data_IF_177199538721
#
_entry.id   IF_177199538721
#
_cell.length_a   1.000
_cell.length_b   1.000
_cell.length_c   1.000
_cell.angle_alpha   90.00
_cell.angle_beta   90.00
_cell.angle_gamma   90.00
#
_symmetry.space_group_name_H-M   'P 1'
#
loop_
_entity.id
_entity.type
_entity.pdbx_description
1 polymer ?
#
# COMPACT_ATOMS: atom_id res chain seq x y z
N UNK A 1 3.95 -3.84 -33.21
CA UNK A 1 3.61 -2.62 -32.36
C UNK A 1 4.03 -1.44 -32.83
N UNK A 2 3.02 -0.31 -32.87
CA UNK A 2 2.81 0.78 -33.23
C UNK A 2 2.98 1.28 -32.12
N UNK A 3 4.25 2.80 -32.45
CA UNK A 3 4.75 3.16 -31.06
C UNK A 3 5.58 4.64 -31.94
N UNK A 4 5.14 5.63 -31.70
CA UNK A 4 5.05 7.29 -32.70
C UNK A 4 4.78 7.50 -34.34
N UNK A 5 3.66 6.65 -34.27
CA UNK A 5 3.46 6.22 -35.76
C UNK A 5 4.44 5.26 -36.56
N UNK A 6 5.13 4.72 -35.79
CA UNK A 6 6.24 3.76 -36.35
C UNK A 6 6.03 2.59 -36.19
N UNK A 7 5.82 1.78 -37.14
CA UNK A 7 5.68 0.07 -37.24
C UNK A 7 7.13 -0.13 -36.66
N UNK A 8 6.84 -1.31 -35.38
CA UNK A 8 7.78 -1.80 -34.94
C UNK A 8 7.50 -3.67 -35.07
N UNK A 9 8.63 -4.05 -35.49
CA UNK A 9 8.30 -5.61 -35.80
C UNK A 9 8.57 -6.34 -34.63
N UNK A 10 7.99 -7.45 -34.16
CA UNK A 10 8.54 -8.09 -32.55
C UNK A 10 8.42 -9.24 -32.87
N UNK A 11 9.46 -10.41 -32.10
CA UNK A 11 9.93 -11.53 -33.06
C UNK A 11 9.02 -12.38 -31.76
N UNK A 12 9.02 -11.69 -31.28
CA UNK A 12 7.99 -12.70 -29.70
C UNK A 12 7.69 -11.77 -28.70
N UNK A 13 6.65 -12.17 -28.29
CA UNK A 13 5.89 -11.55 -26.84
C UNK A 13 4.61 -10.22 -27.35
N UNK A 14 4.32 -9.44 -26.48
CA UNK A 14 3.71 -8.29 -26.49
C UNK A 14 4.17 -6.95 -25.91
N UNK A 15 4.40 -6.32 -26.92
CA UNK A 15 4.96 -4.99 -26.01
C UNK A 15 4.42 -4.86 -24.32
N UNK A 16 5.28 -4.10 -23.59
CA UNK A 16 5.20 -4.09 -22.03
C UNK A 16 4.27 -2.94 -22.02
N UNK A 17 3.44 -2.57 -21.35
CA UNK A 17 2.22 -1.42 -21.03
C UNK A 17 1.54 -1.76 -22.13
N UNK A 18 1.00 -2.37 -23.23
CA UNK A 18 -0.09 -2.31 -24.31
C UNK A 18 -1.31 -2.59 -23.83
N UNK A 19 -2.39 -1.75 -24.22
CA UNK A 19 -3.66 -1.66 -23.57
C UNK A 19 -4.21 -3.08 -23.48
N UNK A 20 -3.84 -3.67 -24.40
CA UNK A 20 -4.60 -5.20 -24.93
C UNK A 20 -3.58 -6.39 -24.46
N UNK A 21 -2.16 -6.44 -24.10
CA UNK A 21 -1.43 -7.42 -23.44
C UNK A 21 -2.28 -7.87 -22.55
N UNK A 22 -2.51 -7.49 -21.34
CA UNK A 22 -3.36 -8.22 -20.42
C UNK A 22 -4.34 -9.05 -20.38
N UNK A 23 -5.08 -8.35 -21.00
CA UNK A 23 -6.48 -9.50 -22.38
C UNK A 23 -5.64 -10.72 -22.89
N UNK A 24 -4.68 -10.47 -23.72
CA UNK A 24 -4.47 -11.62 -24.35
C UNK A 24 -3.48 -12.63 -23.79
N UNK A 25 -2.63 -12.00 -22.48
CA UNK A 25 -2.26 -13.02 -21.18
C UNK A 25 -3.34 -13.52 -20.80
N UNK A 26 -3.85 -13.45 -20.36
CA UNK A 26 -5.24 -14.21 -19.65
C UNK A 26 -5.77 -14.98 -20.63
N UNK A 27 -5.90 -14.69 -21.78
CA UNK A 27 -6.56 -15.96 -22.85
C UNK A 27 -5.69 -16.87 -23.25
N UNK A 28 -4.25 -16.61 -22.85
CA UNK A 28 -2.85 -17.25 -23.64
C UNK A 28 -3.15 -18.26 -21.81
N UNK A 29 -3.01 -17.84 -20.90
CA UNK A 29 -3.05 -18.49 -20.04
C UNK A 29 -4.29 -19.04 -18.99
N UNK A 30 -5.11 -18.52 -19.80
CA UNK A 30 -6.41 -19.76 -19.41
C UNK A 30 -6.00 -21.09 -19.67
N UNK A 31 -5.46 -21.62 -20.92
CA UNK A 31 -4.82 -23.23 -21.05
C UNK A 31 -4.20 -23.50 -19.70
N UNK A 32 -3.27 -22.55 -18.90
CA UNK A 32 -3.07 -23.42 -17.32
C UNK A 32 -4.30 -23.63 -16.69
N UNK A 33 -5.17 -22.68 -16.24
CA UNK A 33 -5.87 -22.82 -15.44
C UNK A 33 -6.93 -24.21 -15.80
N UNK A 34 -7.01 -24.07 -17.37
CA UNK A 34 -7.82 -25.39 -17.66
C UNK A 34 -7.10 -26.66 -17.23
N UNK A 35 -5.66 -26.83 -17.61
CA UNK A 35 -5.16 -28.12 -17.41
C UNK A 35 -4.72 -27.75 -15.57
N UNK A 36 -4.57 -27.12 -14.92
CA UNK A 36 -4.39 -27.40 -13.25
C UNK A 36 -6.20 -27.79 -12.81
N UNK A 37 -7.29 -26.99 -13.34
CA UNK A 37 -8.49 -27.37 -13.07
C UNK A 37 -9.27 -28.52 -13.46
N UNK A 38 -8.64 -29.04 -14.62
CA UNK A 38 -9.20 -30.30 -15.07
C UNK A 38 -8.04 -31.36 -14.89
N UNK A 39 -7.38 -31.22 -14.99
CA UNK A 39 -5.93 -32.50 -14.61
C UNK A 39 -5.83 -32.48 -12.93
N UNK A 40 -5.06 -31.22 -12.83
CA UNK A 40 -4.38 -31.62 -10.98
C UNK A 40 -5.08 -31.74 -10.40
N UNK A 41 -6.07 -30.81 -10.20
CA UNK A 41 -7.06 -30.96 -9.40
C UNK A 41 -7.45 -31.89 -9.22
N UNK A 42 -8.44 -32.92 -9.98
CA UNK A 42 -8.92 -34.12 -9.71
C UNK A 42 -8.17 -35.30 -9.33
N UNK A 43 -6.98 -35.14 -9.48
CA UNK A 43 -5.27 -35.89 -9.79
C UNK A 43 -5.15 -36.28 -8.09
N UNK A 44 -4.99 -34.47 -7.42
CA UNK A 44 -4.70 -34.30 -6.23
C UNK A 44 -5.38 -33.95 -5.28
N UNK A 45 -6.76 -33.89 -5.81
CA UNK A 45 -8.02 -33.89 -4.69
C UNK A 45 -8.16 -35.34 -4.03
N UNK A 46 -8.05 -36.02 -3.05
CA UNK A 46 -8.16 -37.63 -2.84
C UNK A 46 -8.96 -37.23 -1.44
N UNK A 47 -9.86 -38.68 -1.29
CA UNK A 47 -10.39 -38.67 -0.02
C UNK A 47 -11.73 -37.09 0.64
N UNK A 48 -11.98 -37.83 1.52
CA UNK A 48 -13.15 -37.07 1.53
C UNK A 48 -12.92 -36.26 2.64
N UNK A 49 -12.25 -36.86 3.78
CA UNK A 49 -11.86 -36.28 5.24
C UNK A 49 -10.59 -37.20 5.70
N UNK A 50 -10.09 -36.60 6.29
CA UNK A 50 -8.79 -37.32 6.92
C UNK A 50 -8.82 -38.16 7.97
N UNK A 51 -8.59 -39.76 7.68
CA UNK A 51 -8.89 -40.64 9.17
C UNK A 51 -8.57 -39.71 10.37
N UNK A 52 -9.14 -40.78 11.55
CA UNK A 52 -8.89 -39.77 12.90
C UNK A 52 -7.47 -40.32 13.32
N UNK A 53 -6.87 -39.49 13.81
CA UNK A 53 -4.98 -39.65 14.54
C UNK A 53 -5.51 -40.74 15.47
N UNK A 54 -4.75 -42.23 14.85
CA UNK A 54 -4.54 -43.34 16.67
C UNK A 54 -4.12 -42.60 17.51
N UNK A 55 -3.35 -41.84 17.81
CA UNK A 55 -2.60 -41.41 19.36
C UNK A 55 -4.35 -40.66 20.08
N UNK A 56 -4.61 -39.74 18.92
CA UNK A 56 -6.04 -39.24 19.62
C UNK A 56 -7.36 -39.94 19.74
N UNK A 57 -7.09 -41.11 18.98
CA UNK A 57 -8.20 -42.27 19.47
C UNK A 57 -7.98 -42.85 20.96
N UNK A 58 -6.77 -43.21 20.76
CA UNK A 58 -6.48 -44.23 21.97
C UNK A 58 -6.70 -42.75 23.49
N UNK A 59 -6.23 -41.61 23.34
CA UNK A 59 -6.48 -40.72 24.29
C UNK A 59 -7.49 -40.31 24.61
N UNK A 60 -8.70 -40.65 23.42
CA UNK A 60 -10.25 -40.28 23.74
C UNK A 60 -10.40 -41.33 24.42
N UNK A 61 -9.99 -42.63 24.33
CA UNK A 61 -10.63 -44.20 25.01
C UNK A 61 -10.23 -44.06 26.33
N UNK A 62 -9.33 -43.66 26.93
CA UNK A 62 -8.69 -43.92 28.13
C UNK A 62 -9.04 -42.88 28.58
N UNK A 63 -9.39 -41.30 28.52
CA UNK A 63 -10.20 -40.64 28.88
C UNK A 63 -11.83 -40.84 28.97
N UNK A 64 -12.14 -41.44 28.42
CA UNK A 64 -13.83 -42.25 28.76
C UNK A 64 -13.72 -43.41 29.49
N UNK A 65 -12.23 -44.16 29.94
CA UNK A 65 -12.37 -45.06 30.66
C UNK A 65 -11.62 -44.70 32.06
N UNK A 66 -11.19 -43.71 32.16
CA UNK A 66 -10.70 -42.58 33.55
C UNK A 66 -11.58 -42.01 34.48
N UNK A 67 -12.80 -41.32 33.46
CA UNK A 67 -14.01 -40.80 33.69
C UNK A 67 -14.88 -42.31 34.00
N UNK A 68 -15.19 -43.38 33.45
CA UNK A 68 -15.69 -44.37 34.10
C UNK A 68 -15.16 -45.08 35.42
N UNK A 69 -14.20 -45.04 35.77
CA UNK A 69 -13.39 -45.18 36.72
C UNK A 69 -13.46 -44.43 38.04
N UNK A 70 -14.10 -43.43 37.77
CA UNK A 70 -13.89 -42.11 38.57
C UNK A 70 -12.65 -41.28 38.71
N UNK A 71 -11.48 -41.80 37.88
CA UNK A 71 -10.46 -41.28 38.23
C UNK A 71 -10.37 -39.88 37.47
N UNK A 72 -11.11 -38.50 37.90
CA UNK A 72 -10.82 -37.28 37.73
C UNK A 72 -10.07 -36.60 37.59
N UNK A 73 -8.36 -36.77 37.98
CA UNK A 73 -7.66 -36.38 37.93
C UNK A 73 -6.50 -36.78 36.34
N UNK A 74 -6.85 -38.18 36.22
CA UNK A 74 -6.27 -38.83 34.90
C UNK A 74 -6.86 -38.81 34.19
N UNK A 75 -8.64 -38.26 34.07
CA UNK A 75 -9.37 -37.75 32.58
C UNK A 75 -8.72 -36.55 32.60
N UNK A 76 -8.12 -35.50 33.27
CA UNK A 76 -8.35 -34.27 32.87
C UNK A 76 -7.12 -34.28 32.31
N UNK A 77 -5.64 -35.26 32.86
CA UNK A 77 -4.24 -35.00 32.13
C UNK A 77 -4.77 -35.37 30.87
N UNK A 78 -5.10 -36.64 30.67
CA UNK A 78 -5.68 -37.17 29.29
C UNK A 78 -6.47 -36.33 28.44
N UNK A 79 -7.31 -35.48 29.00
CA UNK A 79 -7.91 -34.13 28.01
C UNK A 79 -6.89 -33.43 27.53
N UNK A 80 -6.01 -32.74 28.78
CA UNK A 80 -4.70 -31.95 28.55
C UNK A 80 -4.09 -32.41 27.00
N UNK A 81 -3.29 -33.37 27.30
CA UNK A 81 -3.03 -34.10 26.32
C UNK A 81 -3.62 -34.07 24.74
N UNK A 82 -4.53 -34.51 24.59
CA UNK A 82 -5.64 -34.67 24.08
C UNK A 82 -5.52 -33.57 23.33
N UNK A 83 -5.73 -32.12 24.56
CA UNK A 83 -5.92 -31.52 23.61
C UNK A 83 -4.51 -30.91 22.84
N UNK A 84 -3.48 -31.23 23.12
CA UNK A 84 -2.14 -30.84 22.11
C UNK A 84 -1.98 -31.68 21.01
N UNK A 85 -2.84 -32.74 20.57
CA UNK A 85 -2.78 -33.30 19.00
C UNK A 85 -3.78 -33.20 18.20
N UNK A 86 -3.50 -33.37 17.16
CA UNK A 86 -4.75 -32.88 15.70
C UNK A 86 -5.38 -34.06 15.96
N UNK A 87 -6.61 -34.08 15.44
CA UNK A 87 -7.88 -34.87 15.54
C UNK A 87 -7.60 -35.96 14.17
N UNK A 88 -7.60 -34.92 13.53
CA UNK A 88 -7.22 -35.92 12.27
C UNK A 88 -5.49 -36.43 11.82
N UNK A 89 -5.24 -37.21 11.51
CA UNK A 89 -4.06 -37.64 10.84
C UNK A 89 -3.32 -36.98 9.87
N UNK A 90 -2.27 -36.08 10.52
CA UNK A 90 -1.64 -35.37 9.65
C UNK A 90 -0.74 -36.10 8.76
N UNK A 91 -0.27 -37.19 8.44
CA UNK A 91 0.38 -38.54 7.53
C UNK A 91 -0.77 -39.48 7.01
N UNK A 92 -1.92 -38.87 6.62
CA UNK A 92 -2.85 -39.87 5.95
C UNK A 92 -2.84 -40.00 4.70
N UNK A 93 -2.13 -40.85 4.38
CA UNK A 93 -1.62 -41.17 2.80
C UNK A 93 -3.03 -41.27 1.71
N UNK A 94 -4.27 -41.38 2.30
CA UNK A 94 -5.53 -41.39 1.03
C UNK A 94 -6.23 -40.20 1.28
N UNK A 95 -5.09 -38.85 1.98
CA UNK A 95 -6.22 -37.52 2.58
C UNK A 95 -4.87 -36.71 1.22
N UNK A 96 -5.55 -35.67 0.33
CA UNK A 96 -4.51 -35.07 -0.23
C UNK A 96 -5.50 -33.77 -0.87
N UNK A 97 -5.18 -32.46 -0.32
CA UNK A 97 -5.87 -31.26 -1.01
C UNK A 97 -4.70 -30.53 -2.10
N UNK A 98 -5.31 -30.57 -3.32
CA UNK A 98 -4.77 -29.46 -3.87
C UNK A 98 -5.97 -27.43 -3.85
N UNK A 99 -4.53 -26.64 -4.28
CA UNK A 99 -5.67 -25.24 -4.27
C UNK A 99 -4.56 -24.94 -5.15
N UNK A 100 -5.23 -23.70 -5.85
CA UNK A 100 -4.97 -22.96 -7.29
C UNK A 100 -5.52 -21.23 -6.78
N UNK A 101 -4.86 -20.52 -6.86
CA UNK A 101 -5.28 -19.65 -7.30
C UNK A 101 -3.78 -18.36 -8.40
N UNK A 102 -4.81 -17.99 -9.33
CA UNK A 102 -3.66 -16.88 -10.36
C UNK A 102 -4.38 -15.98 -10.67
N UNK A 103 -3.37 -14.72 -10.63
CA UNK A 103 -3.33 -13.52 -10.97
C UNK A 103 -2.38 -12.97 -11.80
N UNK A 104 -2.48 -12.92 -13.27
CA UNK A 104 -2.08 -12.25 -14.27
C UNK A 104 -1.15 -14.08 -14.63
N UNK A 105 0.22 -13.35 -14.81
CA UNK A 105 1.37 -14.84 -14.70
C UNK A 105 1.85 -14.84 -13.49
N UNK A 106 1.42 -14.62 -12.26
CA UNK A 106 1.28 -14.70 -10.66
C UNK A 106 0.57 -16.24 -10.65
N UNK A 107 1.21 -17.22 -9.93
CA UNK A 107 0.04 -17.87 -9.25
C UNK A 107 0.87 -18.73 -8.32
N UNK A 108 -0.19 -19.31 -7.15
CA UNK A 108 0.24 -20.34 -6.00
C UNK A 108 -0.70 -21.58 -6.07
N UNK A 109 -0.19 -22.74 -5.41
CA UNK A 109 -0.58 -23.68 -5.48
C UNK A 109 -0.58 -24.05 -3.87
N UNK A 110 -1.59 -24.09 -3.24
CA UNK A 110 -1.73 -24.82 -1.98
C UNK A 110 -1.73 -26.44 -1.82
N UNK A 111 -0.62 -26.98 -1.72
CA UNK A 111 -0.77 -28.58 -1.47
C UNK A 111 -1.06 -29.11 -0.24
N UNK A 112 -1.46 -30.02 0.20
CA UNK A 112 -1.72 -30.56 1.63
C UNK A 112 -1.47 -32.21 1.59
N UNK A 113 -0.27 -32.43 1.49
CA UNK A 113 0.63 -33.64 1.23
C UNK A 113 1.91 -33.92 0.94
N UNK A 114 2.71 -35.36 1.14
CA UNK A 114 4.23 -35.29 1.12
C UNK A 114 5.09 -34.01 0.17
N UNK A 115 5.89 -33.73 0.58
CA UNK A 115 7.06 -32.55 -0.60
C UNK A 115 7.25 -33.38 -2.11
N UNK A 116 7.40 -34.55 -1.92
CA UNK A 116 7.53 -35.68 -3.12
C UNK A 116 6.61 -34.89 -4.14
N UNK A 117 4.99 -35.64 -3.91
CA UNK A 117 4.34 -34.96 -4.38
C UNK A 117 4.21 -33.93 -5.24
N UNK A 118 4.53 -32.79 -4.35
CA UNK A 118 4.22 -31.41 -4.50
C UNK A 118 6.10 -31.16 -5.56
N UNK A 119 6.61 -31.76 -5.38
CA UNK A 119 8.07 -32.02 -6.71
C UNK A 119 7.49 -32.56 -7.60
N UNK A 120 6.85 -33.67 -7.92
CA UNK A 120 5.95 -33.78 -9.04
C UNK A 120 5.36 -32.75 -9.76
N UNK A 121 4.06 -32.29 -8.95
CA UNK A 121 3.03 -31.17 -9.42
C UNK A 121 4.26 -29.82 -10.03
N UNK A 122 5.33 -29.24 -9.35
CA UNK A 122 6.03 -28.59 -10.55
C UNK A 122 6.42 -28.93 -11.98
N UNK A 123 6.79 -30.48 -11.68
CA UNK A 123 7.04 -30.74 -12.64
C UNK A 123 5.98 -30.78 -13.82
N UNK A 124 4.98 -30.98 -13.47
CA UNK A 124 3.92 -31.72 -14.17
C UNK A 124 3.52 -30.48 -14.79
N UNK A 125 3.50 -28.77 -14.18
CA UNK A 125 3.63 -27.87 -14.16
C UNK A 125 4.51 -27.19 -15.26
N UNK A 126 6.06 -27.55 -15.28
CA UNK A 126 6.94 -27.02 -16.08
C UNK A 126 6.68 -27.53 -17.41
N UNK A 127 6.40 -29.22 -17.56
CA UNK A 127 6.33 -29.83 -19.16
C UNK A 127 5.40 -29.30 -19.48
N UNK A 128 4.02 -29.01 -18.68
CA UNK A 128 3.00 -28.20 -19.78
C UNK A 128 2.99 -27.15 -19.90
N UNK A 129 3.54 -26.14 -19.57
CA UNK A 129 4.32 -25.08 -20.27
C UNK A 129 5.23 -24.52 -21.07
N UNK A 130 5.74 -25.52 -20.88
CA UNK A 130 6.71 -25.94 -22.49
C UNK A 130 5.75 -25.79 -23.77
N UNK A 131 5.10 -27.20 -23.29
CA UNK A 131 4.03 -27.85 -24.16
C UNK A 131 3.46 -26.07 -25.46
N UNK A 132 2.94 -25.04 -23.92
CA UNK A 132 2.34 -24.04 -24.88
C UNK A 132 3.28 -23.15 -24.70
N UNK A 133 4.83 -23.57 -25.17
CA UNK A 133 6.24 -23.06 -25.31
C UNK A 133 6.30 -21.10 -24.12
N UNK A 134 5.85 -21.92 -23.09
CA UNK A 134 6.19 -20.53 -21.94
C UNK A 134 7.59 -21.46 -20.80
N UNK A 135 7.78 -20.84 -20.39
CA UNK A 135 9.35 -21.37 -19.44
C UNK A 135 8.85 -20.67 -17.96
N UNK A 136 8.81 -21.93 -16.73
CA UNK A 136 8.54 -21.69 -15.47
C UNK A 136 10.12 -21.10 -14.76
N UNK A 137 9.78 -20.19 -14.42
CA UNK A 137 11.11 -19.20 -13.74
C UNK A 137 11.12 -20.14 -12.80
N UNK A 138 12.26 -20.38 -12.82
CA UNK A 138 12.79 -21.63 -11.47
C UNK A 138 13.47 -20.72 -10.36
N UNK A 139 14.22 -19.79 -10.71
CA UNK A 139 14.17 -18.57 -9.54
C UNK A 139 13.34 -18.14 -8.83
N UNK A 140 11.75 -18.28 -8.98
CA UNK A 140 11.05 -17.53 -8.57
C UNK A 140 9.83 -18.74 -7.79
N UNK A 141 9.77 -19.88 -8.77
CA UNK A 141 8.95 -20.92 -8.55
C UNK A 141 9.64 -22.00 -7.47
N UNK A 142 9.16 -21.32 -5.98
CA UNK A 142 9.66 -22.07 -5.22
C UNK A 142 8.81 -23.34 -4.28
N UNK A 143 9.24 -24.38 -3.89
CA UNK A 143 8.47 -25.06 -3.07
C UNK A 143 8.88 -24.82 -1.14
N UNK A 144 7.55 -24.22 -0.80
CA UNK A 144 7.68 -23.65 0.75
C UNK A 144 7.03 -24.30 1.71
N UNK A 145 7.19 -25.02 2.77
CA UNK A 145 6.62 -25.73 3.66
C UNK A 145 5.87 -24.47 4.43
N UNK A 146 5.10 -24.00 4.16
CA UNK A 146 3.75 -22.72 4.64
C UNK A 146 3.57 -22.97 6.32
N UNK A 147 4.17 -23.59 7.45
CA UNK A 147 4.40 -24.09 8.90
C UNK A 147 5.51 -23.21 9.32
N UNK A 148 6.65 -23.71 8.39
CA UNK A 148 7.89 -23.31 8.95
C UNK A 148 8.76 -22.46 7.92
N UNK A 149 8.37 -22.03 6.95
CA UNK A 149 8.44 -20.52 6.12
C UNK A 149 7.42 -19.79 5.43
N UNK A 150 7.65 -18.79 4.68
CA UNK A 150 6.50 -17.73 4.83
C UNK A 150 6.76 -17.78 2.60
N UNK A 151 5.93 -18.01 1.96
CA UNK A 151 5.69 -18.34 0.91
C UNK A 151 4.97 -16.57 0.24
N UNK A 152 5.56 -16.14 -1.33
CA UNK A 152 5.29 -15.04 -1.37
C UNK A 152 4.33 -14.85 -2.40
N UNK A 153 3.32 -14.57 -2.01
CA UNK A 153 2.26 -14.07 -3.38
C UNK A 153 1.64 -12.44 -3.39
N UNK A 154 1.81 -11.86 -4.73
CA UNK A 154 1.17 -10.54 -4.73
C UNK A 154 1.47 -9.37 -3.62
N UNK A 155 2.60 -9.37 -3.33
CA UNK A 155 3.52 -8.51 -1.83
C UNK A 155 3.18 -9.03 -0.36
N UNK A 156 2.43 -9.91 -0.80
CA UNK A 156 2.10 -10.66 0.71
C UNK A 156 2.92 -11.64 1.04
N UNK A 157 3.34 -11.75 2.43
CA UNK A 157 3.92 -13.21 3.00
C UNK A 157 2.36 -14.11 3.37
N UNK A 158 2.70 -15.13 2.88
CA UNK A 158 1.98 -16.09 3.18
C UNK A 158 2.23 -17.70 4.23
N UNK A 159 1.33 -17.63 5.28
CA UNK A 159 2.17 -18.76 6.36
C UNK A 159 0.72 -19.82 7.05
N UNK A 160 0.92 -20.85 7.33
CA UNK A 160 -0.28 -21.46 7.97
C UNK A 160 0.46 -20.99 9.67
N UNK A 161 -1.30 -20.77 10.58
CA UNK A 161 -0.92 -20.40 11.79
C UNK A 161 -0.51 -21.97 12.39
N UNK A 162 0.10 -21.89 13.01
CA UNK A 162 -0.01 -22.99 14.16
C UNK A 162 0.35 -22.25 15.78
N UNK A 163 -0.78 -22.32 16.49
CA UNK A 163 -0.78 -22.07 17.99
C UNK A 163 -1.49 -23.28 18.95
N UNK A 164 -1.55 -24.41 19.92
CA UNK A 164 -1.82 -24.63 20.74
C UNK A 164 -2.64 -23.57 21.49
N UNK A 165 -2.54 -23.02 22.17
CA UNK A 165 -2.75 -21.60 23.21
C UNK A 165 -3.75 -21.17 22.85
N UNK A 166 -3.92 -20.72 21.59
CA UNK A 166 -4.83 -19.94 20.91
C UNK A 166 -6.12 -20.84 21.18
N UNK A 167 -7.54 -21.06 21.58
CA UNK A 167 -8.59 -22.12 21.74
C UNK A 167 -9.67 -20.97 21.80
N UNK A 168 -10.99 -21.38 21.46
CA UNK A 168 -11.96 -21.00 21.29
C UNK A 168 -12.98 -21.82 21.87
N UNK A 169 -13.96 -21.93 22.50
CA UNK A 169 -14.80 -22.50 23.63
C UNK A 169 -13.93 -24.33 23.95
N UNK A 170 -12.81 -24.06 24.05
CA UNK A 170 -11.77 -25.18 24.60
C UNK A 170 -10.93 -25.94 23.26
N UNK A 171 -11.60 -25.25 22.19
CA UNK A 171 -10.78 -26.42 20.96
C UNK A 171 -9.29 -25.27 20.16
N UNK A 172 -8.73 -26.05 19.78
CA UNK A 172 -7.71 -25.08 18.91
C UNK A 172 -8.66 -24.24 17.67
N UNK A 173 -8.51 -22.72 17.67
CA UNK A 173 -9.43 -22.15 16.46
C UNK A 173 -8.24 -21.79 15.97
N UNK A 174 -7.22 -21.75 15.43
CA UNK A 174 -6.15 -20.74 14.32
C UNK A 174 -5.44 -21.35 13.64
N UNK A 175 -4.97 -23.32 14.24
CA UNK A 175 -4.44 -24.14 13.79
C UNK A 175 -4.68 -24.82 12.66
N UNK A 176 -3.84 -24.23 11.33
CA UNK A 176 -3.96 -24.58 9.63
C UNK A 176 -4.92 -23.83 9.05
N UNK A 177 -5.45 -22.36 10.10
CA UNK A 177 -5.59 -21.77 8.90
C UNK A 177 -4.44 -20.64 8.29
N UNK A 178 -5.03 -20.76 6.76
CA UNK A 178 -4.06 -19.49 6.20
C UNK A 178 -3.82 -18.32 6.28
N UNK A 179 -2.67 -16.84 6.61
CA UNK A 179 -2.61 -15.97 7.17
C UNK A 179 -1.90 -15.67 6.18
N UNK A 180 -2.24 -14.17 5.91
CA UNK A 180 -1.50 -13.00 5.00
C UNK A 180 -1.02 -12.33 6.06
N UNK A 181 0.54 -12.07 5.73
CA UNK A 181 1.43 -11.23 6.34
C UNK A 181 1.97 -10.02 5.55
N UNK A 182 2.33 -8.56 6.15
CA UNK A 182 3.07 -7.73 5.64
C UNK A 182 4.72 -8.21 5.62
N UNK A 183 5.32 -8.59 4.33
CA UNK A 183 6.42 -9.03 4.27
C UNK A 183 7.80 -7.67 4.90
N UNK A 184 8.50 -8.44 6.04
CA UNK A 184 9.80 -7.31 6.54
C UNK A 184 9.99 -6.19 5.46
N UNK A 185 10.58 -6.87 4.42
CA UNK A 185 11.85 -6.08 3.58
C UNK A 185 10.55 -4.90 2.89
N UNK A 186 9.29 -5.24 2.62
CA UNK A 186 8.20 -4.12 2.67
C UNK A 186 8.37 -3.13 3.66
N UNK A 187 7.75 -3.23 4.83
CA UNK A 187 8.24 -1.98 5.68
C UNK A 187 9.07 -1.64 5.80
N UNK A 188 10.95 -2.33 5.56
CA UNK A 188 11.85 -1.64 5.72
C UNK A 188 12.02 -0.64 4.28
N UNK A 189 11.88 -1.14 2.91
CA UNK A 189 11.93 -0.37 1.82
C UNK A 189 10.56 0.84 1.66
N UNK A 190 9.54 0.93 2.76
CA UNK A 190 8.56 1.93 3.04
C UNK A 190 10.02 2.78 4.19
N UNK A 191 10.50 2.56 5.23
CA UNK A 191 11.29 3.39 5.92
C UNK A 191 12.16 3.79 5.22
N UNK A 192 12.58 2.93 4.56
CA UNK A 192 14.22 3.74 3.99
C UNK A 192 13.49 4.99 2.48
N UNK A 193 12.60 5.15 2.75
CA UNK A 193 11.29 6.03 1.90
C UNK A 193 11.86 7.80 2.34
N UNK A 194 11.76 7.38 3.17
CA UNK A 194 11.84 8.41 3.98
C UNK A 194 13.41 9.00 4.88
N UNK A 195 14.44 7.78 4.98
CA UNK A 195 15.12 8.09 5.96
C UNK A 195 16.79 8.29 4.79
N UNK A 196 17.70 8.84 5.60
CA UNK A 196 19.04 8.92 4.93
C UNK A 196 20.08 8.68 5.95
N UNK A 197 20.63 7.61 5.61
CA UNK A 197 21.91 6.94 6.47
C UNK A 197 20.83 6.39 7.62
N UNK A 198 19.97 6.05 7.82
CA UNK A 198 18.73 5.77 8.90
C UNK A 198 18.18 6.50 9.83
N UNK A 199 18.06 8.21 9.62
CA UNK A 199 17.75 9.33 10.02
C UNK A 199 16.51 9.50 8.88
N UNK A 200 15.62 9.45 9.54
CA UNK A 200 14.15 10.45 9.22
C UNK A 200 15.01 11.52 8.86
N UNK A 201 14.60 12.39 7.46
CA UNK A 201 14.92 13.26 7.13
C UNK A 201 13.49 14.22 6.20
N UNK A 202 13.58 15.25 5.78
CA UNK A 202 11.97 16.06 5.01
C UNK A 202 12.28 15.81 3.70
N UNK A 203 11.08 15.85 3.05
CA UNK A 203 10.93 15.58 1.43
C UNK A 203 11.18 16.72 1.07
N UNK A 204 12.51 16.69 0.00
CA UNK A 204 12.88 17.89 -0.84
C UNK A 204 11.69 18.38 -1.91
N UNK A 205 11.22 17.07 -2.46
CA UNK A 205 10.57 17.38 -3.72
C UNK A 205 8.69 18.17 -3.64
N UNK A 206 8.66 18.23 -2.10
CA UNK A 206 7.06 18.70 -1.35
C UNK A 206 7.56 19.85 -1.26
N UNK A 207 8.45 20.24 -0.80
CA UNK A 207 9.12 21.67 -0.46
C UNK A 207 8.28 22.98 -1.06
N UNK A 208 8.16 22.88 -2.35
CA UNK A 208 7.64 23.72 -2.86
C UNK A 208 6.11 23.65 -3.27
N UNK A 209 5.24 22.66 -2.70
CA UNK A 209 4.18 22.45 -2.10
C UNK A 209 3.25 23.02 -1.47
N UNK A 210 2.11 23.41 -1.62
CA UNK A 210 1.43 23.80 -0.36
C UNK A 210 1.09 22.93 1.25
N UNK A 211 1.23 23.35 2.15
CA UNK A 211 0.63 22.44 3.43
C UNK A 211 -0.58 21.42 3.51
N UNK A 212 -1.25 21.74 2.55
CA UNK A 212 -3.02 20.63 2.34
C UNK A 212 -1.97 19.73 1.66
N UNK A 213 -1.32 20.35 0.52
CA UNK A 213 -0.82 19.34 -0.38
C UNK A 213 0.12 18.28 -0.37
N UNK A 214 1.13 18.83 0.63
CA UNK A 214 1.68 17.98 1.60
C UNK A 214 1.44 17.01 2.28
N UNK A 215 0.29 17.66 3.03
CA UNK A 215 -0.26 16.46 3.87
C UNK A 215 -0.84 15.46 3.27
N UNK A 216 -1.54 15.61 2.07
CA UNK A 216 -2.32 15.16 1.40
C UNK A 216 -1.88 13.83 0.58
N UNK A 217 -0.65 14.38 0.19
CA UNK A 217 0.74 13.23 -0.92
C UNK A 217 1.12 12.32 -0.02
N UNK A 218 1.30 12.77 1.91
CA UNK A 218 1.73 11.56 2.52
C UNK A 218 0.49 10.47 3.26
N UNK A 219 -0.57 11.23 3.30
CA UNK A 219 -1.79 10.45 3.30
C UNK A 219 -2.41 9.42 2.51
N UNK A 220 -2.55 10.12 1.09
CA UNK A 220 -2.35 8.91 0.14
C UNK A 220 -1.68 8.20 0.02
N UNK A 221 -0.04 8.17 -0.20
CA UNK A 221 0.61 6.79 0.53
C UNK A 221 0.71 5.80 1.44
N UNK A 222 -0.34 6.92 2.53
CA UNK A 222 -0.20 6.01 3.62
C UNK A 222 -1.54 5.39 3.74
N UNK A 223 -2.41 5.76 3.19
CA UNK A 223 -3.65 5.36 2.98
C UNK A 223 -3.95 3.86 2.10
N UNK A 224 -2.83 4.07 0.98
CA UNK A 224 -3.03 3.09 -0.26
C UNK A 224 -2.09 2.19 0.28
N UNK A 225 -1.07 2.07 1.21
CA UNK A 225 -0.14 0.95 1.62
C UNK A 225 -0.89 0.62 2.88
N UNK A 226 -1.94 1.06 3.80
CA UNK A 226 -2.61 0.68 4.86
C UNK A 226 -3.99 -0.43 4.09
N UNK A 227 -4.54 0.16 3.35
CA UNK A 227 -5.51 -0.59 2.66
C UNK A 227 -5.32 -1.84 1.82
N UNK A 228 -4.13 -1.96 0.93
CA UNK A 228 -3.16 -3.34 0.50
C UNK A 228 -3.12 -3.84 1.60
N UNK A 229 -2.71 -3.74 2.63
CA UNK A 229 -2.48 -4.14 3.83
C UNK A 229 -3.20 -5.37 4.82
N UNK A 230 -4.44 -4.56 4.62
CA UNK A 230 -5.64 -4.79 5.29
C UNK A 230 -6.10 -5.69 5.94
N UNK A 231 -5.96 -7.15 4.84
CA UNK A 231 -5.71 -8.33 5.26
C UNK A 231 -4.71 -9.03 6.11
N UNK A 232 -3.30 -8.45 6.70
CA UNK A 232 -2.64 -9.24 6.85
C UNK A 232 -2.78 -9.26 8.42
N UNK A 233 -2.89 -10.26 9.27
CA UNK A 233 -3.10 -11.01 10.53
C UNK A 233 -1.66 -9.23 11.62
N UNK A 234 -0.49 -9.08 10.88
CA UNK A 234 0.16 -8.37 11.29
C UNK A 234 0.54 -7.02 10.62
N UNK A 235 -0.78 -6.44 10.20
CA UNK A 235 -0.94 -5.07 10.08
C UNK A 235 -0.28 -4.16 10.66
N UNK A 236 -0.31 -4.30 11.94
CA UNK A 236 -0.27 -3.29 13.25
C UNK A 236 1.39 -3.41 13.25
N UNK A 237 1.77 -3.93 12.68
CA UNK A 237 3.57 -3.64 12.01
C UNK A 237 3.69 -2.36 11.40
N UNK A 238 2.33 -1.78 10.41
CA UNK A 238 2.69 -0.67 9.56
C UNK A 238 2.77 0.51 10.87
N UNK A 239 2.71 0.44 12.21
CA UNK A 239 2.83 1.77 12.61
C UNK A 239 3.99 2.07 13.11
N UNK A 240 5.43 1.55 12.46
CA UNK A 240 6.48 1.72 12.75
C UNK A 240 6.73 2.59 11.43
N UNK A 241 6.47 2.25 10.29
CA UNK A 241 6.26 3.02 9.07
C UNK A 241 5.14 4.39 9.18
N UNK A 242 4.12 4.39 9.66
CA UNK A 242 3.43 5.57 10.29
C UNK A 242 4.08 6.71 10.81
N UNK A 243 4.76 6.28 12.07
CA UNK A 243 5.74 6.72 13.05
C UNK A 243 7.06 7.47 12.02
N UNK A 244 7.66 7.02 11.01
CA UNK A 244 8.69 7.80 10.24
C UNK A 244 8.29 8.57 9.04
N UNK A 245 6.77 7.92 8.39
CA UNK A 245 6.14 8.83 7.75
C UNK A 245 6.25 10.49 8.33
N UNK A 246 5.39 9.98 9.88
CA UNK A 246 4.37 11.25 10.06
C UNK A 246 5.95 12.26 10.81
N UNK A 247 7.05 11.92 11.27
CA UNK A 247 8.42 12.37 11.02
C UNK A 247 8.63 12.92 10.26
N UNK A 248 9.02 12.67 8.79
CA UNK A 248 9.54 13.11 7.80
C UNK A 248 8.23 14.15 7.63
N UNK A 249 6.85 14.11 7.73
CA UNK A 249 6.25 15.30 6.91
C UNK A 249 6.43 16.04 7.70
N UNK A 250 6.17 15.78 9.29
CA UNK A 250 6.64 17.23 10.21
C UNK A 250 7.88 18.00 9.76
N UNK A 251 9.09 17.81 9.72
CA UNK A 251 10.38 17.85 9.57
C UNK A 251 10.08 18.45 7.53
N UNK A 252 9.33 17.87 6.95
CA UNK A 252 8.85 19.28 5.62
C UNK A 252 8.31 20.07 5.90
N UNK A 253 7.25 20.04 6.84
CA UNK A 253 6.51 21.14 6.84
C UNK A 253 7.47 22.30 7.80
N UNK A 254 8.08 21.88 8.91
CA UNK A 254 9.29 22.71 9.56
C UNK A 254 10.36 23.06 8.61
N UNK A 255 10.76 22.59 7.45
CA UNK A 255 11.66 22.74 6.80
C UNK A 255 11.52 24.09 5.83
N UNK A 256 9.98 23.99 5.59
CA UNK A 256 9.47 24.52 4.13
C UNK A 256 9.40 26.53 4.99
N UNK A 257 8.51 26.30 6.47
CA UNK A 257 8.60 27.46 7.18
C UNK A 257 9.67 28.02 7.88
N UNK A 258 10.66 27.32 7.83
CA UNK A 258 12.19 27.63 8.73
C UNK A 258 11.63 27.42 10.12
N UNK A 259 10.46 26.50 10.62
CA UNK A 259 10.11 26.72 11.98
C UNK A 259 10.68 25.48 12.48
N UNK A 260 10.59 25.31 14.24
CA UNK A 260 10.69 23.82 14.52
C UNK A 260 9.62 23.06 14.70
N UNK A 261 9.96 22.12 14.83
CA UNK A 261 9.09 20.86 14.95
C UNK A 261 7.70 21.05 15.82
N UNK A 262 7.57 21.43 17.04
CA UNK A 262 6.71 21.84 17.88
C UNK A 262 6.12 22.74 17.59
N UNK A 263 6.66 24.01 16.45
CA UNK A 263 5.49 24.38 15.55
C UNK A 263 4.69 23.75 14.72
N UNK A 264 4.90 23.38 14.23
CA UNK A 264 4.01 22.15 13.29
C UNK A 264 2.79 21.32 13.96
N UNK A 265 3.16 20.73 15.01
CA UNK A 265 2.31 20.22 15.82
C UNK A 265 1.44 20.97 16.68
N UNK A 266 1.56 22.46 17.08
CA UNK A 266 0.97 23.05 18.13
C UNK A 266 0.06 23.52 16.50
N UNK A 267 0.72 24.15 15.24
CA UNK A 267 -0.26 24.66 14.22
C UNK A 267 -1.37 23.80 13.45
N UNK A 268 -0.58 22.42 13.57
CA UNK A 268 -1.42 21.32 12.47
C UNK A 268 -1.59 20.33 13.20
N UNK A 269 -1.49 20.12 14.72
CA UNK A 269 -1.98 18.62 15.62
C UNK A 269 -3.33 19.27 15.80
N UNK A 270 -3.52 17.97 15.43
CA UNK A 270 -5.55 17.92 15.81
C UNK A 270 -5.96 16.59 16.30
N UNK A 271 -6.82 15.73 16.47
CA UNK A 271 -7.30 15.10 17.31
C UNK A 271 -8.65 14.47 16.14
N UNK A 272 -8.40 13.36 15.28
CA UNK A 272 -9.50 13.03 14.20
C UNK A 272 -10.87 12.59 15.01
N UNK A 273 -11.85 12.34 14.30
CA UNK A 273 -13.53 11.89 14.94
C UNK A 273 -13.00 10.25 15.62
N UNK A 274 -12.17 9.70 15.36
CA UNK A 274 -11.71 8.65 15.50
C UNK A 274 -10.94 8.38 16.73
N UNK A 275 -10.81 9.94 17.82
CA UNK A 275 -10.05 9.92 18.18
C UNK A 275 -8.28 9.67 18.52
N UNK A 276 -8.03 9.84 17.28
CA UNK A 276 -6.46 9.87 17.00
C UNK A 276 -5.76 10.98 16.25
N UNK A 277 -4.37 11.00 17.17
CA UNK A 277 -3.86 11.88 16.76
C UNK A 277 -3.31 11.97 15.43
N UNK A 278 -3.48 13.02 14.68
CA UNK A 278 -2.85 13.12 13.52
C UNK A 278 -2.98 14.91 13.24
N UNK A 279 -1.98 14.73 12.07
CA UNK A 279 -1.84 15.95 11.47
C UNK A 279 -2.44 17.05 10.19
N UNK A 280 -3.13 17.69 10.38
CA UNK A 280 -4.76 18.14 9.94
C UNK A 280 -4.32 19.10 9.23
N UNK A 281 -4.84 19.65 8.02
CA UNK A 281 -4.12 21.02 7.75
C UNK A 281 -6.27 21.31 6.68
N UNK A 282 -6.51 22.61 6.99
CA UNK A 282 -7.79 22.77 6.55
C UNK A 282 -7.88 24.06 5.71
N UNK A 283 -8.18 24.15 4.49
CA UNK A 283 -8.58 25.13 3.47
C UNK A 283 -9.74 26.28 3.50
N UNK A 284 -10.35 27.06 3.53
CA UNK A 284 -11.16 27.44 4.01
C UNK A 284 -11.83 28.09 2.27
N UNK A 285 -12.68 27.65 1.83
CA UNK A 285 -13.34 27.92 0.63
C UNK A 285 -14.50 28.41 1.13
N UNK A 286 -14.77 29.89 -0.25
CA UNK A 286 -15.92 30.99 -0.04
C UNK A 286 -17.52 30.02 -0.50
N UNK A 287 -18.59 29.54 0.35
CA UNK A 287 -19.44 29.30 -0.25
C UNK A 287 -19.68 27.79 -0.22
N UNK A 288 -18.05 27.33 0.28
CA UNK A 288 -17.98 25.58 0.29
C UNK A 288 -17.67 25.21 1.21
N UNK A 289 -17.56 23.85 1.50
CA UNK A 289 -17.54 23.28 2.75
C UNK A 289 -15.40 23.12 2.74
N UNK A 290 -15.09 23.38 3.60
CA UNK A 290 -13.44 23.66 3.95
C UNK A 290 -12.88 22.26 3.43
N UNK A 291 -11.64 22.39 2.72
CA UNK A 291 -10.78 20.87 2.26
C UNK A 291 -10.14 20.65 3.63
N UNK A 292 -10.02 19.42 3.78
CA UNK A 292 -9.24 19.34 4.66
C UNK A 292 -8.32 17.64 4.48
N UNK A 293 -7.26 17.91 4.77
CA UNK A 293 -6.20 16.95 4.78
C UNK A 293 -5.82 16.32 6.20
N UNK A 294 -6.15 15.07 6.52
CA UNK A 294 -5.18 14.79 7.75
C UNK A 294 -4.60 13.11 7.15
N UNK A 295 -3.11 13.20 8.24
CA UNK A 295 -2.50 12.02 8.01
C UNK A 295 -2.83 11.53 8.76
N UNK A 296 -2.47 10.19 8.68
CA UNK A 296 -2.49 8.97 10.11
C UNK A 296 -3.94 9.24 11.09
N UNK A 297 -5.00 9.51 10.43
CA UNK A 297 -6.39 10.11 11.43
C UNK A 297 -7.16 8.65 11.40
N UNK A 298 -6.93 7.68 10.99
CA UNK A 298 -7.89 6.37 10.91
C UNK A 298 -6.73 5.24 11.80
N UNK A 299 -7.68 4.45 12.43
CA UNK A 299 -6.95 3.32 13.36
C UNK A 299 -6.58 1.92 12.40
N UNK A 300 -5.34 1.69 12.83
CA UNK A 300 -4.49 0.34 11.82
C UNK A 300 -5.14 -1.24 12.89
N UNK A 301 -6.12 -1.92 11.91
CA UNK A 301 -6.40 -2.98 12.17
C UNK A 301 -6.73 -4.38 11.22
N UNK A 302 -6.43 -5.19 11.53
CA UNK A 302 -6.75 -6.44 10.93
C UNK A 302 -8.05 -6.46 10.15
N UNK A 303 -8.66 -6.73 9.24
CA UNK A 303 -9.80 -6.71 8.65
C UNK A 303 -9.96 -8.11 7.68
N UNK A 304 -10.22 -9.09 7.97
CA UNK A 304 -10.29 -10.34 7.09
C UNK A 304 -11.80 -10.19 5.79
N UNK A 305 -12.73 -9.08 6.11
CA UNK A 305 -13.93 -8.97 4.86
C UNK A 305 -13.26 -8.15 4.53
N UNK A 306 -12.48 -6.96 4.48
CA UNK A 306 -12.41 -6.29 3.68
C UNK A 306 -12.51 -6.08 1.92
N UNK A 307 -13.85 -5.45 1.84
CA UNK A 307 -13.69 -5.42 0.66
C UNK A 307 -12.39 -4.21 -0.25
N UNK A 308 -11.51 -4.40 -1.09
CA UNK A 308 -10.56 -3.88 -1.39
C UNK A 308 -11.40 -3.18 -2.81
N UNK A 309 -11.81 -2.15 -2.68
CA UNK A 309 -12.33 -1.08 -3.28
C UNK A 309 -11.58 -0.10 -4.12
N UNK A 310 -10.88 -0.86 -5.45
CA UNK A 310 -9.86 0.24 -5.97
C UNK A 310 -10.75 1.73 -6.47
N UNK A 311 -10.85 2.58 -5.51
CA UNK A 311 -11.06 3.82 -4.65
C UNK A 311 -9.67 4.86 -5.67
N UNK A 312 -9.66 4.65 -6.93
CA UNK A 312 -8.59 5.81 -7.42
C UNK A 312 -9.09 7.32 -6.79
N UNK A 313 -7.94 7.48 -6.06
CA UNK A 313 -7.65 8.69 -5.27
C UNK A 313 -7.91 10.18 -6.22
N UNK A 314 -8.90 10.80 -6.08
CA UNK A 314 -9.11 11.74 -7.14
C UNK A 314 -7.89 12.73 -7.01
N UNK A 315 -6.92 12.61 -7.80
CA UNK A 315 -5.65 13.24 -7.96
C UNK A 315 -6.28 14.78 -8.50
N UNK A 316 -6.74 14.81 -9.30
CA UNK A 316 -7.50 16.50 -9.48
C UNK A 316 -7.49 17.41 -8.44
N UNK A 317 -7.23 16.65 -7.34
CA UNK A 317 -6.88 18.16 -6.07
C UNK A 317 -5.85 17.93 -5.53
N UNK A 318 -4.86 17.71 -5.85
CA UNK A 318 -2.99 18.33 -6.04
C UNK A 318 -2.91 19.69 -6.05
N UNK A 319 -3.62 20.75 -6.29
CA UNK A 319 -3.54 22.01 -6.83
C UNK A 319 -4.95 22.86 -6.26
N UNK A 320 -5.29 22.38 -4.77
CA UNK A 320 -6.45 22.89 -4.75
C UNK A 320 -6.72 24.45 -4.27
N UNK A 321 -5.48 24.65 -4.05
CA UNK A 321 -5.31 25.94 -3.51
C UNK A 321 -5.39 27.23 -4.77
N UNK A 322 -4.51 26.41 -5.77
CA UNK A 322 -4.39 26.94 -7.05
C UNK A 322 -6.01 27.00 -7.87
N UNK A 323 -6.97 25.86 -7.94
CA UNK A 323 -8.07 25.70 -7.92
C UNK A 323 -8.70 26.59 -7.59
N UNK A 324 -8.81 26.57 -6.71
CA UNK A 324 -9.47 28.02 -5.56
C UNK A 324 -9.50 29.29 -5.73
N UNK A 325 -8.15 29.73 -6.21
CA UNK A 325 -7.93 30.69 -6.57
C UNK A 325 -7.85 31.24 -8.29
N UNK A 326 -7.27 30.28 -8.91
CA UNK A 326 -8.42 30.58 -10.33
C UNK A 326 -9.79 30.89 -10.55
N UNK A 327 -10.37 30.08 -9.60
CA UNK A 327 -11.66 30.57 -9.22
C UNK A 327 -12.48 31.31 -8.61
N UNK A 328 -11.76 32.56 -8.42
CA UNK A 328 -11.83 33.53 -7.54
C UNK A 328 -11.79 34.41 -8.98
N UNK A 329 -11.10 33.76 -9.80
CA UNK A 329 -11.52 34.79 -11.05
C UNK A 329 -10.40 36.17 -11.05
N UNK A 330 -9.80 36.26 -9.71
CA UNK A 330 -9.11 37.58 -9.40
C UNK A 330 -7.53 37.69 -9.59
N UNK A 331 -6.93 38.68 -9.94
CA UNK A 331 -5.54 38.50 -10.35
C UNK A 331 -4.99 39.10 -8.96
N UNK A 332 -3.59 38.38 -8.31
CA UNK A 332 -2.99 38.11 -6.79
C UNK A 332 -1.98 39.40 -7.17
N UNK A 333 -2.17 40.19 -8.42
CA UNK A 333 -1.48 41.32 -7.80
C UNK A 333 -1.96 42.80 -7.86
N UNK A 334 -2.76 43.06 -9.12
CA UNK A 334 -3.92 44.00 -9.78
C UNK A 334 -5.06 44.23 -8.87
N UNK A 335 -5.73 42.16 -8.37
CA UNK A 335 -7.13 42.85 -8.06
C UNK A 335 -8.13 42.47 -9.32
N UNK A 336 -7.86 42.46 -10.41
CA UNK A 336 -8.66 42.90 -11.47
C UNK A 336 -9.06 41.69 -11.72
N UNK A 337 -10.45 41.47 -11.78
CA UNK A 337 -11.35 40.50 -12.82
C UNK A 337 -11.35 40.50 -14.05
N UNK A 338 -11.22 39.00 -14.90
CA UNK A 338 -11.13 39.21 -16.37
C UNK A 338 -10.08 37.82 -16.55
N UNK A 339 -9.79 37.97 -17.53
CA UNK A 339 -8.72 36.41 -18.03
C UNK A 339 -7.78 36.31 -17.38
N UNK A 340 -8.01 35.06 -16.13
CA UNK A 340 -6.88 34.90 -15.55
C UNK A 340 -5.52 33.99 -15.75
N UNK A 341 -4.43 34.33 -16.15
CA UNK A 341 -3.54 33.23 -16.24
C UNK A 341 -2.78 32.53 -14.77
N UNK A 342 -2.57 31.46 -15.08
CA UNK A 342 -1.31 30.98 -14.23
C UNK A 342 0.23 31.37 -14.85
N UNK A 343 1.21 32.41 -13.80
CA UNK A 343 2.42 32.27 -14.14
C UNK A 343 3.36 31.44 -13.26
N UNK A 344 3.97 29.97 -13.93
CA UNK A 344 4.78 29.85 -13.59
C UNK A 344 6.47 29.89 -13.20
N UNK A 345 7.34 29.90 -12.35
CA UNK A 345 8.21 29.50 -12.18
C UNK A 345 9.13 28.59 -11.83
N UNK A 346 10.36 28.21 -12.38
CA UNK A 346 11.08 26.63 -12.14
C UNK A 346 11.37 26.31 -11.20
N UNK A 347 11.77 27.70 -9.86
CA UNK A 347 11.95 27.17 -8.65
C UNK A 347 12.24 28.99 -7.95
N UNK A 348 11.92 29.27 -6.98
CA UNK A 348 11.67 30.55 -6.06
C UNK A 348 12.96 30.59 -5.52
N UNK A 349 13.54 29.52 -4.99
CA UNK A 349 15.09 29.83 -4.60
C UNK A 349 15.86 30.37 -5.44
N UNK A 350 15.74 30.06 -6.26
CA UNK A 350 16.84 30.61 -7.42
C UNK A 350 16.41 32.21 -7.80
N UNK A 351 15.51 32.08 -8.33
CA UNK A 351 14.55 34.00 -8.31
C UNK A 351 15.13 34.35 -7.23
N UNK A 352 14.95 34.37 -6.07
CA UNK A 352 15.09 35.29 -5.11
C UNK A 352 16.80 34.94 -5.24
N UNK A 353 17.29 34.42 -4.87
CA UNK A 353 19.05 34.03 -5.63
C UNK A 353 19.06 35.30 -6.41
N UNK A 354 18.76 35.25 -7.68
CA UNK A 354 19.07 36.36 -8.78
C UNK A 354 18.62 38.00 -8.61
N UNK A 355 18.32 38.42 -7.48
CA UNK A 355 17.40 39.42 -7.28
C UNK A 355 18.60 40.02 -5.68
N UNK A 356 17.82 39.00 -5.05
CA UNK A 356 19.51 39.48 -3.95
C UNK A 356 21.23 39.62 -4.10
N UNK A 357 21.52 39.10 -5.12
CA UNK A 357 22.54 38.84 -5.89
C UNK A 357 23.30 40.11 -6.42
N UNK A 358 22.27 41.15 -6.74
CA UNK A 358 22.44 42.60 -8.24
C UNK A 358 22.33 43.24 -7.42
N UNK A 359 21.71 43.50 -6.15
CA UNK A 359 21.43 45.28 -5.68
C UNK A 359 20.31 45.48 -6.19
N UNK A 360 19.31 45.03 -6.54
CA UNK A 360 17.95 45.84 -7.25
C UNK A 360 16.87 45.12 -6.38
N UNK A 361 16.32 45.96 -6.13
CA UNK A 361 15.00 45.86 -5.42
C UNK A 361 14.01 44.82 -6.27
N UNK A 362 13.84 43.65 -5.30
CA UNK A 362 13.05 42.54 -5.64
C UNK A 362 11.70 42.99 -6.25
N UNK A 363 11.16 42.60 -7.04
CA UNK A 363 9.41 42.76 -7.91
C UNK A 363 9.37 42.54 -6.86
N UNK A 364 7.49 43.42 -6.59
CA UNK A 364 6.69 42.54 -5.39
C UNK A 364 6.03 41.26 -5.75
N UNK A 365 6.20 41.50 -7.22
CA UNK A 365 5.02 39.57 -7.77
C UNK A 365 6.64 38.72 -7.28
N UNK A 366 7.58 38.63 -7.07
CA UNK A 366 9.00 37.84 -6.37
C UNK A 366 8.19 38.18 -4.85
N UNK A 367 8.44 39.27 -4.21
CA UNK A 367 7.73 38.97 -3.04
C UNK A 367 6.61 38.41 -2.53
N UNK A 368 5.78 38.41 -3.13
CA UNK A 368 4.73 37.76 -3.26
C UNK A 368 5.04 36.07 -3.05
N UNK A 369 5.05 35.71 -3.72
CA UNK A 369 5.88 33.96 -4.54
C UNK A 369 6.18 33.68 -3.62
N UNK A 370 7.27 34.78 -2.71
CA UNK A 370 8.71 34.06 -1.78
C UNK A 370 7.80 34.35 -0.45
N UNK A 371 7.32 35.36 0.28
CA UNK A 371 6.33 35.15 1.53
C UNK A 371 5.23 33.65 0.97
N UNK A 372 4.79 33.39 -0.09
CA UNK A 372 3.63 32.02 0.46
C UNK A 372 4.57 30.84 -0.14
N UNK A 373 5.79 31.34 -0.12
CA UNK A 373 6.81 29.97 -0.93
C UNK A 373 5.92 29.28 -1.90
N UNK A 374 5.93 29.99 -2.99
CA UNK A 374 4.72 28.94 -4.41
C UNK A 374 5.52 29.16 -5.25
N UNK A 375 5.55 28.57 -6.23
CA UNK A 375 5.93 28.78 -7.96
C UNK A 375 4.96 29.25 -8.83
N UNK A 376 3.64 29.50 -8.50
CA UNK A 376 2.69 30.19 -9.14
C UNK A 376 2.41 30.97 -8.57
N UNK A 377 1.78 31.91 -9.57
CA UNK A 377 0.78 32.93 -9.27
C UNK A 377 -0.30 33.27 -10.14
N UNK A 378 -1.32 33.62 -9.73
CA UNK A 378 -2.69 33.84 -10.50
C UNK A 378 -2.76 35.07 -10.74
N UNK A 379 -2.78 35.59 -12.36
CA UNK A 379 -2.58 36.82 -12.77
C UNK A 379 -3.44 36.97 -14.00
N UNK A 380 -3.95 38.30 -14.36
CA UNK A 380 -4.77 38.61 -15.76
C UNK A 380 -3.72 38.69 -16.40
N UNK A 381 -3.97 38.74 -17.95
CA UNK A 381 -3.35 38.77 -19.40
C UNK A 381 -2.06 40.06 -18.96
N UNK A 382 -2.81 41.03 -18.37
CA UNK A 382 -0.99 42.18 -18.71
C UNK A 382 -0.73 42.06 -17.40
N UNK A 383 -0.47 41.92 -16.42
CA UNK A 383 0.39 41.33 -15.53
C UNK A 383 1.13 40.88 -15.22
N UNK A 384 0.66 39.43 -16.45
CA UNK A 384 1.08 38.70 -16.49
C UNK A 384 2.32 38.96 -18.05
N UNK A 385 2.16 39.29 -19.29
CA UNK A 385 2.72 40.11 -19.83
C UNK A 385 3.65 41.01 -19.51
N UNK A 386 3.35 42.01 -18.50
CA UNK A 386 4.43 42.67 -17.40
C UNK A 386 5.31 42.07 -16.74
N UNK A 387 5.40 41.18 -16.62
CA UNK A 387 6.20 40.15 -15.39
C UNK A 387 7.12 39.28 -16.57
N UNK A 388 6.89 39.21 -17.64
CA UNK A 388 7.64 38.39 -18.49
C UNK A 388 8.29 39.22 -19.37
N UNK A 389 7.97 40.79 -19.73
CA UNK A 389 8.65 42.04 -20.24
C UNK A 389 10.05 42.54 -19.25
N UNK A 390 9.96 42.36 -17.94
CA UNK A 390 10.13 42.53 -16.63
C UNK A 390 9.73 44.08 -16.64
N UNK A 391 8.62 44.70 -17.10
CA UNK A 391 8.15 45.93 -17.01
C UNK A 391 7.27 46.11 -15.67
N UNK A 392 6.78 45.06 -14.68
CA UNK A 392 5.80 45.25 -13.80
C UNK A 392 6.32 46.01 -12.84
N UNK A 393 5.43 47.10 -12.05
CA UNK A 393 5.83 48.20 -11.20
C UNK A 393 5.22 48.13 -10.03
N UNK A 394 4.76 47.22 -9.56
CA UNK A 394 4.18 46.77 -8.75
C UNK A 394 3.70 46.99 -7.51
N UNK A 395 2.48 47.79 -7.84
CA UNK A 395 1.39 48.46 -7.26
C UNK A 395 0.54 47.00 -6.53
N UNK A 396 1.15 47.62 -4.75
CA UNK A 396 0.83 46.55 -3.22
C UNK A 396 -1.10 46.29 -3.77
N UNK A 397 -1.46 45.77 -3.12
CA UNK A 397 -3.06 45.33 -3.09
C UNK A 397 -3.30 45.53 -1.99
N UNK A 398 -3.60 47.13 -1.80
CA UNK A 398 -4.36 47.82 -0.13
C UNK A 398 -4.08 49.31 -0.14
N UNK A 399 -3.56 49.55 -1.03
CA UNK A 399 -3.42 51.23 -1.70
C UNK A 399 -3.79 52.00 -2.44
N UNK A 400 -5.20 51.72 -2.50
CA UNK A 400 -6.82 52.33 -2.71
C UNK A 400 -7.14 53.03 -1.92
N UNK A 401 -7.31 53.93 -1.47
CA UNK A 401 -8.45 54.40 0.05
C UNK A 401 -9.88 54.14 -1.02
#
# INVERSE_FOLDING_TARGET
YLEDWQYHRTFSGTPQGGIISPLLSNIYLNELDNFVEQELLPKYNRGKRRRNNPEYSRLNTWTVEAKKKGNLREAEQLRKRKGTIPYGDPFDPDYRRLRYVRYADDFILGFEGPKAEAEEIREELRRFLAGIRLTLSEEKTLITHASNENARFLGYELTIAWDNSQKTNGKRSINGLPMLRVPRKVRQQWIQKYQRREVTVHNPKLLADEDYDIVLNYNVAWQGLVNYYTLAVNVSTLNQVKQVMRESLVKTIAHKHKRRHTWVYRKYGAISPDGIVCIEVKVERDGKPPLIARFGAKPIHYNKFAAIEDVTPNLATRRSQLITRLLAEKCELCGNDGEIEVHHIKGIRGLIKKYKGRGKDMPWWVQRMAEMYRNTLVVCHDCHVKIHNGTYDGAKLGARK
#
